data_IF_124964946223
#
_entry.id   IF_124964946223
#
_cell.length_a   1.000
_cell.length_b   1.000
_cell.length_c   1.000
_cell.angle_alpha   90.00
_cell.angle_beta   90.00
_cell.angle_gamma   90.00
#
_symmetry.space_group_name_H-M   'P 1'
#
loop_
_entity.id
_entity.type
_entity.pdbx_description
1 polymer ?
#
# COMPACT_ATOMS: atom_id res chain seq x y z
N UNK A 1 -17.95 28.92 13.14
CA UNK A 1 -16.36 28.38 11.76
C UNK A 1 -15.78 28.52 12.55
N UNK A 2 -14.30 28.42 12.41
CA UNK A 2 -12.93 28.51 12.57
C UNK A 2 -12.19 29.24 11.82
N UNK A 3 -11.33 30.11 11.96
CA UNK A 3 -10.27 30.84 10.93
C UNK A 3 -9.26 29.97 11.06
N UNK A 4 -8.32 29.66 10.05
CA UNK A 4 -6.88 28.93 9.91
C UNK A 4 -6.15 29.44 11.05
N UNK A 5 -5.92 30.44 11.94
CA UNK A 5 -5.42 30.86 12.96
C UNK A 5 -5.77 30.34 14.32
N UNK A 6 -7.39 30.51 14.41
CA UNK A 6 -7.64 29.25 15.76
C UNK A 6 -7.58 27.65 15.17
N UNK A 7 -7.97 27.11 14.35
CA UNK A 7 -7.19 25.70 13.62
C UNK A 7 -5.98 25.22 14.05
N UNK A 8 -4.92 26.07 13.98
CA UNK A 8 -3.41 26.30 14.11
C UNK A 8 -3.14 26.34 15.41
N UNK A 9 -3.87 27.24 16.56
CA UNK A 9 -3.73 26.98 17.62
C UNK A 9 -4.27 26.17 18.89
N UNK A 10 -5.40 25.41 18.37
CA UNK A 10 -5.90 24.46 18.48
C UNK A 10 -5.13 22.48 18.54
N UNK A 11 -4.77 22.81 17.33
CA UNK A 11 -4.42 21.32 16.74
C UNK A 11 -2.71 21.60 17.05
N UNK A 12 -2.05 22.23 16.84
CA UNK A 12 -0.57 22.69 17.16
C UNK A 12 -0.06 22.61 16.04
N UNK A 13 -1.05 22.65 14.72
CA UNK A 13 -0.29 22.79 13.51
C UNK A 13 -0.52 23.91 12.95
N UNK A 14 0.99 24.20 11.72
CA UNK A 14 1.16 25.45 11.98
C UNK A 14 0.69 26.13 10.61
N UNK A 15 0.18 27.66 10.59
CA UNK A 15 -0.38 28.09 9.46
C UNK A 15 -0.32 27.91 8.30
N UNK A 16 1.26 27.52 8.11
CA UNK A 16 1.92 27.34 6.89
C UNK A 16 1.68 25.51 6.44
N UNK A 17 1.62 25.25 7.33
CA UNK A 17 1.22 23.81 7.31
C UNK A 17 -0.48 23.14 7.00
N UNK A 18 -1.90 24.30 7.21
CA UNK A 18 -2.50 23.85 6.69
C UNK A 18 -2.51 24.48 5.60
N UNK A 19 -2.23 25.55 4.90
CA UNK A 19 -2.10 25.93 3.85
C UNK A 19 -1.79 24.94 2.72
N UNK A 20 -0.66 24.52 3.09
CA UNK A 20 0.38 23.18 2.32
C UNK A 20 -1.08 22.34 2.19
N UNK A 21 -2.07 21.41 3.21
CA UNK A 21 -2.68 20.84 3.27
C UNK A 21 -3.93 21.02 2.20
N UNK A 22 -4.34 22.42 1.93
CA UNK A 22 -5.40 23.04 1.29
C UNK A 22 -4.29 22.90 -0.26
N UNK A 23 -3.42 22.72 -0.30
CA UNK A 23 -2.54 23.04 -1.71
C UNK A 23 -2.60 21.21 -2.37
N UNK A 24 -2.25 20.80 -1.43
CA UNK A 24 -2.22 19.03 -1.84
C UNK A 24 -3.49 18.45 -1.34
N UNK A 25 -4.48 18.76 -1.43
CA UNK A 25 -6.30 18.54 -1.22
C UNK A 25 -6.47 17.65 0.28
N UNK A 26 -5.23 17.65 0.68
CA UNK A 26 -5.47 16.86 1.88
C UNK A 26 -6.65 16.90 3.33
N UNK A 27 -6.26 18.64 2.93
CA UNK A 27 -7.61 19.20 4.11
C UNK A 27 -7.65 20.97 3.63
N UNK A 28 -8.99 20.56 2.84
CA UNK A 28 -10.03 21.82 2.81
C UNK A 28 -10.40 22.57 4.10
N UNK A 29 -10.67 23.82 3.54
CA UNK A 29 -11.48 24.69 4.18
C UNK A 29 -12.44 24.60 3.53
N UNK A 30 -13.89 24.79 4.84
CA UNK A 30 -14.97 24.62 4.41
C UNK A 30 -15.23 26.24 3.92
N UNK A 31 -14.54 26.97 4.44
CA UNK A 31 -14.90 28.16 3.13
C UNK A 31 -13.96 29.08 2.91
N UNK A 32 -13.83 29.78 2.31
CA UNK A 32 -12.70 31.06 1.70
C UNK A 32 -13.30 32.09 1.33
N UNK A 33 -13.05 32.96 2.21
CA UNK A 33 -13.83 34.72 1.84
C UNK A 33 -13.38 35.56 1.14
N UNK A 34 -14.18 36.39 0.27
CA UNK A 34 -13.59 36.93 -0.67
C UNK A 34 -11.68 38.05 -0.52
N UNK A 35 -11.78 38.01 0.79
CA UNK A 35 -10.55 38.66 0.89
C UNK A 35 -9.62 37.60 1.81
N UNK A 36 -9.62 36.20 1.16
CA UNK A 36 -8.56 35.09 1.04
C UNK A 36 -8.51 34.42 2.61
N UNK A 37 -9.72 34.61 3.63
CA UNK A 37 -9.97 34.14 4.46
C UNK A 37 -10.36 32.98 4.43
N UNK A 38 -9.59 31.96 5.19
CA UNK A 38 -10.06 30.30 5.29
C UNK A 38 -10.75 29.56 6.64
N UNK A 39 -11.61 29.96 6.72
CA UNK A 39 -12.99 28.69 7.50
C UNK A 39 -12.68 27.47 7.53
N UNK A 40 -12.95 27.01 8.95
CA UNK A 40 -13.14 25.52 8.87
C UNK A 40 -14.60 25.65 9.84
N UNK A 41 -15.21 24.10 9.72
CA UNK A 41 -16.67 24.00 10.24
C UNK A 41 -16.01 22.49 10.96
N UNK A 42 -17.12 22.53 11.64
CA UNK A 42 -17.22 20.95 12.51
C UNK A 42 -16.88 19.92 11.95
N UNK A 43 -17.21 19.82 10.60
CA UNK A 43 -16.53 18.55 9.76
C UNK A 43 -15.28 18.39 9.20
N UNK A 44 -14.69 19.82 8.75
CA UNK A 44 -13.39 20.32 8.10
C UNK A 44 -12.13 19.99 9.74
N UNK A 45 -12.67 20.33 10.81
CA UNK A 45 -12.36 19.98 12.35
C UNK A 45 -12.07 18.49 12.31
N UNK A 46 -13.15 17.61 12.28
CA UNK A 46 -12.91 15.99 12.41
C UNK A 46 -12.07 15.57 11.27
N UNK A 47 -11.94 16.18 10.62
CA UNK A 47 -11.34 15.48 9.14
C UNK A 47 -9.68 15.72 9.66
N UNK A 48 -9.96 16.99 9.95
CA UNK A 48 -8.19 17.41 10.75
C UNK A 48 -7.74 16.37 12.11
N UNK A 49 -8.37 16.09 12.69
CA UNK A 49 -8.63 15.56 14.16
C UNK A 49 -8.33 13.91 13.24
N UNK A 50 -8.27 13.43 12.58
CA UNK A 50 -8.70 11.73 11.71
C UNK A 50 -7.20 12.01 11.12
N UNK A 51 -6.72 13.22 10.53
CA UNK A 51 -5.05 13.18 10.09
C UNK A 51 -4.29 13.39 10.95
N UNK A 52 -4.00 13.86 12.33
CA UNK A 52 -3.57 13.72 13.45
C UNK A 52 -3.75 12.61 14.16
N UNK A 53 -4.75 11.97 14.43
CA UNK A 53 -4.79 10.41 14.55
C UNK A 53 -3.88 9.00 13.51
N UNK A 54 -3.87 9.44 12.06
CA UNK A 54 -3.45 9.04 11.09
C UNK A 54 -1.72 9.22 11.24
N UNK A 55 -1.38 10.41 11.34
CA UNK A 55 -0.14 10.86 12.06
C UNK A 55 0.42 10.04 13.27
N UNK A 56 -0.26 9.90 14.19
CA UNK A 56 0.22 9.63 15.50
C UNK A 56 0.56 8.05 15.34
N UNK A 57 -0.43 7.10 15.19
CA UNK A 57 -0.37 5.78 15.11
C UNK A 57 0.94 5.75 13.76
N UNK A 58 0.95 6.39 12.89
CA UNK A 58 2.61 6.03 11.72
C UNK A 58 3.57 6.24 12.56
N UNK A 59 3.98 7.50 13.30
CA UNK A 59 4.71 7.71 14.58
C UNK A 59 5.28 6.57 15.50
N UNK A 60 4.16 6.24 16.08
CA UNK A 60 3.73 5.25 16.93
C UNK A 60 4.56 3.53 16.32
N UNK A 61 4.66 3.24 14.67
CA UNK A 61 5.17 2.49 14.08
C UNK A 61 6.19 2.89 14.07
N UNK A 62 6.43 3.57 13.66
CA UNK A 62 8.20 4.63 13.23
C UNK A 62 8.98 4.31 14.86
N UNK A 63 8.19 4.76 15.80
CA UNK A 63 8.84 4.30 17.02
C UNK A 63 9.30 3.05 17.39
N UNK A 64 8.37 2.09 17.17
CA UNK A 64 8.43 0.49 17.73
C UNK A 64 9.71 -0.20 16.71
N UNK A 65 9.40 0.27 15.42
CA UNK A 65 10.72 0.36 14.67
C UNK A 65 11.95 0.35 14.93
N UNK A 66 12.09 2.00 15.08
CA UNK A 66 13.44 2.66 16.05
C UNK A 66 13.98 1.99 16.89
N UNK A 67 13.13 1.91 18.00
CA UNK A 67 13.00 0.94 19.40
C UNK A 67 14.15 -0.45 19.22
N UNK A 68 13.51 -1.53 18.18
CA UNK A 68 14.10 -2.64 17.45
C UNK A 68 14.97 -2.16 17.22
N UNK A 69 15.77 -1.68 16.64
CA UNK A 69 17.39 -1.06 15.54
C UNK A 69 18.06 -0.85 16.99
N UNK A 70 18.04 0.02 17.81
CA UNK A 70 18.59 -0.07 18.99
C UNK A 70 18.80 -0.86 19.42
N UNK A 71 18.22 -2.14 19.91
CA UNK A 71 18.11 -3.25 20.52
C UNK A 71 18.92 -3.68 20.06
N UNK A 72 19.38 -4.05 18.81
CA UNK A 72 20.07 -5.00 17.91
C UNK A 72 19.38 -6.14 17.28
N UNK A 73 17.69 -5.96 16.97
CA UNK A 73 16.63 -6.76 16.57
C UNK A 73 17.10 -6.65 15.22
N UNK A 74 16.43 -7.76 14.70
CA UNK A 74 16.47 -7.80 12.97
C UNK A 74 15.22 -6.95 12.18
N UNK A 75 15.97 -6.26 10.44
CA UNK A 75 15.66 -4.91 10.42
C UNK A 75 14.39 -5.23 9.39
N UNK A 76 14.04 -6.31 9.81
CA UNK A 76 12.99 -6.98 8.55
C UNK A 76 11.23 -7.03 9.37
N UNK A 77 11.02 -5.98 10.26
CA UNK A 77 9.39 -6.24 10.35
C UNK A 77 9.33 -4.68 10.50
N UNK A 78 8.68 -3.77 9.65
CA UNK A 78 8.17 -2.21 9.06
C UNK A 78 6.80 -3.00 8.85
N UNK A 79 6.06 -3.35 9.40
CA UNK A 79 4.39 -3.56 9.71
C UNK A 79 3.93 -2.02 10.06
N UNK A 80 4.34 -1.18 8.73
CA UNK A 80 3.48 0.51 9.20
C UNK A 80 2.33 0.61 9.53
N UNK A 81 1.71 -0.29 9.18
CA UNK A 81 0.29 -0.53 9.99
C UNK A 81 -0.12 -2.13 10.53
N UNK A 82 -0.50 -1.62 11.69
CA UNK A 82 -0.55 -2.50 12.99
C UNK A 82 -2.04 -2.96 12.03
N UNK A 83 -2.21 -4.30 12.39
CA UNK A 83 -3.39 -5.82 12.28
C UNK A 83 -4.41 -5.09 12.46
N UNK A 84 -4.92 -4.27 13.21
CA UNK A 84 -5.63 -3.51 14.01
C UNK A 84 -6.49 -2.56 12.74
N UNK A 85 -5.71 -2.10 12.31
CA UNK A 85 -5.58 -0.92 11.32
C UNK A 85 -6.44 -1.85 9.56
N UNK A 86 -5.73 -2.59 9.63
CA UNK A 86 -6.32 -3.41 7.96
C UNK A 86 -7.66 -3.54 8.69
N UNK A 87 -8.18 -4.09 9.81
CA UNK A 87 -9.13 -4.62 10.29
C UNK A 87 -10.81 -3.36 10.47
N UNK A 88 -9.94 -2.06 10.64
CA UNK A 88 -10.74 -0.85 10.39
C UNK A 88 -10.82 -0.54 9.16
N UNK A 89 -9.65 -0.32 7.98
CA UNK A 89 -10.03 0.00 6.64
C UNK A 89 -10.87 -1.00 6.03
N UNK A 90 -10.70 -2.35 6.59
CA UNK A 90 -11.61 -3.64 6.10
C UNK A 90 -13.39 -2.80 6.30
N UNK A 91 -13.29 -2.69 7.37
CA UNK A 91 -14.43 -2.09 7.71
C UNK A 91 -15.56 -0.83 7.23
N UNK A 92 -14.51 0.17 6.94
CA UNK A 92 -14.53 1.39 6.11
C UNK A 92 -14.69 0.91 4.62
N UNK A 93 -14.45 0.32 4.17
CA UNK A 93 -14.49 -0.40 2.98
C UNK A 93 -15.32 -1.54 2.53
N UNK A 94 -15.59 -2.31 3.36
CA UNK A 94 -17.54 -3.18 3.54
C UNK A 94 -18.48 -2.30 3.71
N UNK A 95 -18.36 -0.67 4.40
CA UNK A 95 -19.16 0.27 4.73
C UNK A 95 -19.36 0.73 3.07
N UNK A 96 -18.68 1.11 2.45
CA UNK A 96 -18.18 2.04 1.37
C UNK A 96 -18.42 2.03 0.11
N UNK A 97 -18.09 0.44 -0.07
CA UNK A 97 -17.38 -0.67 -1.35
C UNK A 97 -18.47 -1.92 -1.21
N UNK A 98 -19.27 -2.76 -0.16
CA UNK A 98 -19.35 -3.85 0.05
C UNK A 98 -20.57 -4.50 -0.91
N UNK A 99 -21.42 -3.29 -1.30
CA UNK A 99 -22.45 -3.77 -2.49
C UNK A 99 -21.55 -3.69 -3.84
N UNK A 100 -20.36 -3.79 -4.32
CA UNK A 100 -19.60 -4.02 -5.48
C UNK A 100 -19.39 -5.33 -5.76
N UNK A 101 -19.46 -6.01 -6.98
CA UNK A 101 -19.28 -7.00 -7.70
C UNK A 101 -17.95 -7.57 -6.77
N UNK A 102 -17.04 -6.88 -7.16
CA UNK A 102 -15.74 -6.64 -7.23
C UNK A 102 -15.44 -6.98 -5.72
N UNK A 103 -15.41 -6.37 -4.12
CA UNK A 103 -15.76 -6.77 -3.18
C UNK A 103 -16.31 -8.01 -2.90
N UNK A 104 -17.73 -7.64 -3.35
CA UNK A 104 -18.06 -9.16 -2.75
C UNK A 104 -17.28 -10.64 -2.94
N UNK A 105 -16.41 -10.55 -4.42
CA UNK A 105 -15.63 -11.59 -4.72
C UNK A 105 -14.28 -11.59 -4.20
N UNK A 106 -13.79 -10.42 -3.57
CA UNK A 106 -12.79 -10.27 -2.58
C UNK A 106 -13.20 -10.64 -1.17
N UNK A 107 -14.36 -10.32 -0.61
CA UNK A 107 -14.54 -10.62 0.87
C UNK A 107 -15.02 -11.64 1.01
N UNK A 108 -15.70 -12.35 -0.12
CA UNK A 108 -16.17 -14.28 0.07
C UNK A 108 -15.09 -14.75 -0.07
N UNK A 109 -13.81 -14.43 -0.64
CA UNK A 109 -12.31 -15.14 -0.75
C UNK A 109 -11.45 -14.95 0.17
N UNK A 110 -11.61 -13.48 0.91
CA UNK A 110 -10.71 -13.58 2.01
C UNK A 110 -10.86 -13.63 3.74
N UNK A 111 -12.33 -14.23 3.81
CA UNK A 111 -12.83 -14.55 5.19
C UNK A 111 -12.60 -16.01 5.98
N UNK A 112 -11.88 -16.67 5.21
CA UNK A 112 -10.99 -18.12 5.53
C UNK A 112 -9.77 -18.11 5.36
N UNK A 113 -8.78 -17.24 4.90
CA UNK A 113 -7.71 -17.34 4.72
C UNK A 113 -6.24 -17.06 5.44
N UNK A 114 -5.52 -17.84 5.84
CA UNK A 114 -4.20 -17.90 6.80
C UNK A 114 -3.10 -17.11 5.81
N UNK A 115 -3.41 -15.84 6.50
CA UNK A 115 -2.26 -15.05 6.09
C UNK A 115 -0.64 -15.13 5.71
N UNK A 116 -0.44 -15.84 6.97
CA UNK A 116 1.03 -17.08 7.01
C UNK A 116 1.28 -17.50 5.89
N UNK A 117 0.50 -18.28 5.50
CA UNK A 117 0.68 -19.26 4.49
C UNK A 117 0.59 -18.92 3.19
N UNK A 118 -0.33 -17.83 2.75
CA UNK A 118 -0.22 -17.11 1.62
C UNK A 118 1.42 -16.00 1.23
N UNK A 119 1.07 -16.10 2.46
CA UNK A 119 3.06 -15.02 2.56
C UNK A 119 4.01 -16.42 2.18
N UNK A 120 4.03 -17.70 3.10
CA UNK A 120 4.87 -18.86 2.42
C UNK A 120 4.71 -19.57 0.57
N UNK A 121 3.80 -19.00 0.23
CA UNK A 121 2.73 -19.67 -1.22
C UNK A 121 3.42 -18.82 -2.16
N UNK A 122 3.28 -17.36 -1.61
CA UNK A 122 3.56 -16.19 -2.60
C UNK A 122 5.37 -16.24 -2.92
N UNK A 123 5.99 -16.33 -1.61
CA UNK A 123 7.45 -16.94 -1.62
C UNK A 123 8.07 -17.94 -2.36
N UNK A 124 7.58 -19.21 -2.38
CA UNK A 124 7.54 -20.10 -3.29
C UNK A 124 7.69 -18.98 -4.89
N UNK A 125 6.20 -19.04 -5.10
CA UNK A 125 6.52 -18.71 -6.59
C UNK A 125 7.37 -17.33 -7.00
N UNK A 126 8.11 -16.07 -6.04
CA UNK A 126 8.92 -15.41 -5.91
C UNK A 126 10.39 -16.45 -5.81
N UNK A 127 10.38 -17.31 -4.98
CA UNK A 127 11.83 -17.80 -5.57
C UNK A 127 12.29 -18.80 -6.94
N UNK A 128 11.38 -19.71 -7.55
CA UNK A 128 10.92 -19.99 -8.52
C UNK A 128 11.65 -19.04 -9.86
N UNK A 129 11.26 -17.76 -9.85
CA UNK A 129 11.65 -17.00 -10.13
C UNK A 129 13.32 -16.37 -10.38
N UNK A 130 13.81 -16.86 -9.50
CA UNK A 130 14.96 -16.33 -8.51
C UNK A 130 15.66 -17.48 -9.22
N UNK A 131 15.40 -19.05 -9.16
CA UNK A 131 16.21 -19.80 -10.05
C UNK A 131 15.95 -19.81 -11.62
N UNK A 132 14.84 -19.18 -11.98
CA UNK A 132 14.87 -19.12 -13.70
C UNK A 132 15.84 -18.11 -14.25
N UNK A 133 15.90 -16.95 -12.92
CA UNK A 133 16.39 -15.27 -13.72
C UNK A 133 17.71 -15.71 -14.55
N UNK A 134 18.68 -16.62 -14.78
CA UNK A 134 19.75 -16.84 -15.95
C UNK A 134 19.18 -16.81 -16.79
N UNK A 135 17.94 -17.72 -17.53
CA UNK A 135 17.06 -17.76 -18.72
C UNK A 135 16.66 -16.51 -19.24
N UNK A 136 16.49 -16.52 -20.86
CA UNK A 136 16.24 -15.06 -21.29
C UNK A 136 14.76 -15.04 -20.99
N UNK A 137 14.03 -13.45 -20.72
CA UNK A 137 12.87 -13.72 -20.42
C UNK A 137 11.56 -14.16 -21.17
N UNK A 138 11.90 -14.28 -22.25
CA UNK A 138 11.47 -15.26 -23.06
C UNK A 138 11.18 -16.39 -22.98
N UNK A 139 11.77 -16.94 -22.69
CA UNK A 139 12.16 -18.89 -22.32
C UNK A 139 10.61 -18.74 -21.39
N UNK A 140 9.99 -20.19 -22.24
CA UNK A 140 8.72 -20.59 -22.11
C UNK A 140 8.98 -21.15 -20.58
N UNK A 141 9.79 -21.91 -19.62
CA UNK A 141 9.96 -21.73 -18.33
C UNK A 141 9.39 -20.47 -17.55
N UNK A 142 9.95 -19.44 -18.04
CA UNK A 142 9.91 -18.00 -17.58
C UNK A 142 8.14 -17.27 -17.19
N UNK A 143 7.87 -17.40 -18.46
CA UNK A 143 6.60 -17.49 -19.15
C UNK A 143 5.32 -18.03 -18.62
N UNK A 144 5.92 -19.22 -18.82
CA UNK A 144 4.85 -20.19 -17.99
C UNK A 144 4.71 -19.92 -16.13
N UNK A 145 6.07 -19.46 -15.60
CA UNK A 145 6.18 -19.21 -14.23
C UNK A 145 5.25 -17.63 -13.78
N UNK A 146 5.17 -16.69 -15.15
CA UNK A 146 4.42 -15.38 -14.87
C UNK A 146 2.77 -15.91 -14.58
N UNK A 147 2.23 -16.82 -15.62
CA UNK A 147 0.83 -17.13 -15.60
C UNK A 147 0.93 -17.79 -14.13
N UNK A 148 1.71 -18.45 -13.53
CA UNK A 148 1.54 -19.38 -12.07
C UNK A 148 1.12 -18.00 -11.50
N UNK A 149 2.59 -16.90 -11.33
CA UNK A 149 1.87 -15.84 -10.87
C UNK A 149 0.32 -15.09 -10.54
N UNK A 150 0.39 -15.10 -12.08
CA UNK A 150 -0.82 -14.22 -12.47
C UNK A 150 -2.25 -14.68 -12.11
N UNK A 151 -2.11 -16.63 -12.05
CA UNK A 151 -3.47 -17.68 -11.33
C UNK A 151 -2.99 -17.01 -10.13
N UNK A 152 -1.86 -17.63 -9.62
CA UNK A 152 -2.35 -17.38 -8.14
C UNK A 152 -2.77 -16.00 -7.32
N UNK A 153 -2.30 -15.17 -7.82
CA UNK A 153 -2.87 -13.70 -7.51
C UNK A 153 -4.70 -13.84 -8.27
N UNK A 154 -4.77 -14.07 -9.10
CA UNK A 154 -6.42 -14.62 -9.81
C UNK A 154 -7.20 -14.89 -8.68
N UNK A 155 -6.91 -16.56 -8.11
CA UNK A 155 -7.51 -17.16 -7.65
C UNK A 155 -7.30 -16.74 -5.70
N UNK A 156 -6.33 -16.03 -5.49
CA UNK A 156 -6.13 -15.54 -3.86
C UNK A 156 -6.76 -14.05 -3.27
N UNK A 157 -6.29 -13.27 -4.64
CA UNK A 157 -7.27 -11.89 -3.92
C UNK A 157 -7.88 -11.35 -4.94
N UNK A 158 -7.76 -11.34 -6.12
CA UNK A 158 -8.46 -10.54 -6.84
C UNK A 158 -8.34 -10.88 -8.42
N UNK A 159 -9.53 -10.46 -9.52
CA UNK A 159 -8.89 -10.68 -10.95
C UNK A 159 -7.95 -10.45 -11.46
N UNK A 160 -6.66 -10.99 -11.61
CA UNK A 160 -5.89 -9.96 -12.12
C UNK A 160 -5.33 -10.35 -13.68
N UNK A 161 -5.83 -9.11 -14.11
CA UNK A 161 -5.91 -9.15 -15.96
C UNK A 161 -4.28 -8.87 -16.21
N UNK A 162 -4.27 -8.64 -18.01
CA UNK A 162 -2.78 -8.82 -17.88
C UNK A 162 -2.17 -7.50 -17.98
N UNK A 163 -3.62 -6.43 -17.92
CA UNK A 163 -3.13 -5.14 -17.38
C UNK A 163 -2.65 -4.68 -15.78
N UNK A 164 -2.94 -5.21 -15.21
CA UNK A 164 -3.14 -5.04 -13.51
C UNK A 164 -1.49 -6.14 -13.70
N UNK A 165 -1.75 -6.97 -13.85
CA UNK A 165 -0.06 -7.49 -13.85
C UNK A 165 1.34 -6.93 -14.95
N UNK A 166 0.56 -6.44 -15.35
CA UNK A 166 1.68 -5.19 -16.05
C UNK A 166 2.24 -4.30 -15.08
N UNK A 167 1.01 -3.71 -14.61
CA UNK A 167 1.09 -2.66 -13.62
C UNK A 167 1.86 -3.10 -11.94
N UNK A 168 1.43 -3.96 -11.71
CA UNK A 168 2.24 -4.97 -10.26
C UNK A 168 3.45 -4.96 -11.04
N UNK A 169 4.02 -5.13 -11.91
CA UNK A 169 5.57 -5.64 -12.49
C UNK A 169 6.09 -4.05 -12.20
N UNK A 170 5.81 -3.32 -12.95
CA UNK A 170 6.50 -1.91 -12.63
C UNK A 170 6.27 -1.38 -11.30
N UNK A 171 5.46 -1.87 -10.24
CA UNK A 171 5.36 -1.14 -8.89
C UNK A 171 6.72 -2.40 -8.14
N UNK A 172 6.80 -3.44 -8.25
CA UNK A 172 8.35 -4.42 -7.82
C UNK A 172 9.18 -3.56 -8.45
N UNK A 173 9.42 -3.09 -8.96
CA UNK A 173 10.77 -2.31 -9.14
C UNK A 173 10.69 -1.01 -8.39
N UNK A 174 9.80 -0.02 -9.21
CA UNK A 174 9.73 1.56 -8.60
C UNK A 174 9.92 1.56 -7.00
N UNK A 175 9.45 0.57 -5.99
CA UNK A 175 9.02 1.13 -4.56
C UNK A 175 10.28 -0.16 -3.95
N UNK A 176 11.43 0.08 -3.65
CA UNK A 176 12.48 -0.35 -2.85
C UNK A 176 11.87 -1.34 -1.96
N UNK A 177 10.88 -0.93 -1.06
CA UNK A 177 10.58 -2.22 0.24
C UNK A 177 10.17 -3.38 -1.25
N UNK A 178 9.13 -3.29 -2.09
CA UNK A 178 9.00 -4.64 -3.08
C UNK A 178 10.18 -4.98 -3.70
N UNK A 179 10.82 -3.97 -4.00
CA UNK A 179 12.39 -5.43 -4.85
C UNK A 179 12.78 -5.53 -3.63
N UNK A 180 13.14 -5.19 -2.44
CA UNK A 180 14.43 -5.95 -1.26
C UNK A 180 13.37 -6.85 -1.19
N UNK A 181 12.39 -7.13 -0.78
CA UNK A 181 11.54 -8.40 0.06
C UNK A 181 11.58 -9.42 -1.40
N UNK A 182 11.51 -9.19 -3.05
CA UNK A 182 11.48 -10.15 -3.89
C UNK A 182 12.72 -10.39 -4.01
N UNK A 183 14.11 -9.69 -4.14
CA UNK A 183 15.54 -10.15 -4.35
C UNK A 183 16.08 -10.96 -2.91
N UNK A 184 15.28 -10.68 -1.99
CA UNK A 184 15.71 -11.73 -0.58
C UNK A 184 15.22 -12.77 -0.89
N UNK A 185 14.32 -13.17 -1.27
CA UNK A 185 13.53 -14.57 -1.90
C UNK A 185 14.20 -15.31 -2.97
N UNK A 186 14.35 -14.53 -3.78
CA UNK A 186 14.53 -15.29 -5.43
C UNK A 186 16.40 -14.58 -5.41
N UNK A 187 17.14 -14.16 -4.58
CA UNK A 187 18.56 -13.30 -4.68
C UNK A 187 18.86 -12.23 -5.55
N UNK A 188 19.47 -11.63 -5.52
CA UNK A 188 19.67 -10.08 -5.78
C UNK A 188 19.48 -9.98 -7.60
N UNK A 189 18.32 -9.09 -8.13
CA UNK A 189 18.03 -8.86 -9.58
C UNK A 189 16.78 -9.86 -9.50
N UNK A 190 16.32 -10.19 -8.86
CA UNK A 190 15.00 -10.92 -9.01
C UNK A 190 13.58 -9.98 -9.32
N UNK A 191 13.48 -9.03 -8.48
CA UNK A 191 12.47 -7.88 -9.05
C UNK A 191 12.52 -7.42 -10.35
N UNK A 192 13.68 -6.79 -10.64
CA UNK A 192 13.58 -6.67 -11.73
C UNK A 192 13.79 -7.50 -13.05
N UNK A 193 14.16 -9.08 -13.22
CA UNK A 193 14.07 -9.89 -13.97
C UNK A 193 12.41 -9.89 -13.86
N UNK A 194 11.74 -10.46 -12.92
CA UNK A 194 10.16 -10.73 -12.79
C UNK A 194 9.38 -9.42 -13.42
N UNK A 195 10.05 -8.02 -13.36
CA UNK A 195 9.38 -6.95 -13.76
C UNK A 195 9.38 -6.89 -15.12
N UNK A 196 10.31 -7.49 -15.74
CA UNK A 196 10.58 -7.70 -17.43
C UNK A 196 9.81 -8.77 -18.05
N UNK A 197 9.98 -10.20 -16.94
CA UNK A 197 8.72 -11.08 -17.80
C UNK A 197 7.89 -11.10 -17.89
N UNK A 198 7.33 -9.79 -16.86
CA UNK A 198 5.58 -10.06 -16.95
C UNK A 198 5.73 -8.45 -18.03
N UNK A 199 6.32 -8.00 -18.15
CA UNK A 199 6.19 -7.18 -19.29
C UNK A 199 6.39 -7.41 -20.99
N UNK A 200 6.89 -8.36 -21.10
CA UNK A 200 6.75 -9.49 -22.16
C UNK A 200 5.44 -10.57 -22.32
N UNK A 201 5.19 -10.97 -21.12
CA UNK A 201 4.04 -12.21 -20.98
C UNK A 201 2.81 -10.77 -21.42
N UNK A 202 2.24 -10.14 -21.35
CA UNK A 202 1.76 -9.07 -21.21
C UNK A 202 1.59 -8.29 -22.02
N UNK A 203 2.41 -8.45 -23.31
CA UNK A 203 2.61 -8.03 -24.87
C UNK A 203 2.27 -8.96 -25.84
N UNK A 204 1.93 -9.94 -25.53
CA UNK A 204 1.21 -11.14 -26.19
C UNK A 204 -0.44 -11.58 -26.17
#
# INVERSE_FOLDING_TARGET
>A
MKTVKEISQLSGVSVRTLHYYDEIDLLKPSQVAENGYRYYDHKAIAEQIKLLELKKAHLEGVLAHARRLQDGGDTMTFTAFDKSQLEALETEAKERWGDTQAYQAFAAKTDQKDFAKMTDEMSVVMAEFGRLKNLAVTDDKVQTQVKVLQDYISENFYLCSPEILASLGKMYVADNRFSQTIDQVGGAGTAQFVSQAIAHYCKG
#
